data_IF_888896486293
#
_entry.id   IF_888896486293
#
_cell.length_a   1.000
_cell.length_b   1.000
_cell.length_c   1.000
_cell.angle_alpha   90.00
_cell.angle_beta   90.00
_cell.angle_gamma   90.00
#
_symmetry.space_group_name_H-M   'P 1'
#
loop_
_entity.id
_entity.type
_entity.pdbx_description
1 polymer ?
#
# COMPACT_ATOMS: atom_id res chain seq x y z
N UNK A 1 36.37 84.98 25.23
CA UNK A 1 36.89 83.77 24.32
C UNK A 1 36.55 82.73 23.97
N UNK A 2 35.88 81.88 23.49
CA UNK A 2 34.90 80.67 23.19
C UNK A 2 35.35 79.65 23.36
N UNK A 3 34.03 79.16 24.79
CA UNK A 3 33.15 77.79 24.62
C UNK A 3 32.76 77.21 23.43
N UNK A 4 33.30 76.63 22.69
CA UNK A 4 32.93 75.23 21.84
C UNK A 4 32.96 74.06 22.19
N UNK A 5 31.47 73.69 22.36
CA UNK A 5 30.88 72.26 22.69
C UNK A 5 31.32 71.28 21.87
N UNK A 6 32.29 70.39 21.75
CA UNK A 6 32.55 69.09 21.21
C UNK A 6 31.30 68.17 21.15
N UNK A 7 30.51 67.64 20.10
CA UNK A 7 29.87 67.25 19.72
C UNK A 7 29.40 65.69 19.98
N UNK A 8 29.32 65.14 20.88
CA UNK A 8 28.29 63.58 21.08
C UNK A 8 28.17 63.43 19.73
N UNK A 9 28.53 62.75 18.95
CA UNK A 9 27.90 62.20 17.27
C UNK A 9 28.80 60.74 17.10
N UNK A 10 28.71 60.20 17.38
CA UNK A 10 29.06 58.77 17.16
C UNK A 10 28.95 57.26 17.83
N UNK A 11 28.19 57.61 18.51
CA UNK A 11 27.28 56.73 19.50
C UNK A 11 25.97 56.18 19.03
N UNK A 12 25.36 56.86 18.16
CA UNK A 12 23.77 56.53 17.61
C UNK A 12 23.93 55.96 16.66
N UNK A 13 25.19 55.96 15.39
CA UNK A 13 24.82 54.96 14.44
C UNK A 13 24.92 53.89 14.45
N UNK A 14 26.03 53.27 15.53
CA UNK A 14 26.41 51.98 16.01
C UNK A 14 24.77 50.80 16.72
N UNK A 15 24.53 51.82 17.20
CA UNK A 15 23.14 50.61 17.64
C UNK A 15 22.11 50.94 16.99
N UNK A 16 21.89 51.55 16.11
CA UNK A 16 20.76 51.54 15.14
C UNK A 16 20.95 50.42 13.99
N UNK A 17 22.09 50.28 13.46
CA UNK A 17 22.54 49.08 12.75
C UNK A 17 22.25 47.72 13.18
N UNK A 18 22.57 47.55 14.88
CA UNK A 18 22.54 46.04 15.46
C UNK A 18 20.99 46.15 15.94
N UNK A 19 20.31 46.63 16.44
CA UNK A 19 18.72 46.74 16.34
C UNK A 19 18.29 46.70 15.40
N UNK A 20 18.83 46.90 13.97
CA UNK A 20 18.02 46.98 12.76
C UNK A 20 18.24 45.36 12.31
N UNK A 21 19.13 44.72 12.42
CA UNK A 21 19.61 43.34 12.19
C UNK A 21 18.99 42.19 13.15
N UNK A 22 18.53 42.55 14.39
CA UNK A 22 17.58 41.81 14.94
C UNK A 22 16.00 42.15 14.71
N UNK A 23 15.79 42.81 14.33
CA UNK A 23 14.20 43.39 13.78
C UNK A 23 13.75 42.35 12.32
N UNK A 24 14.86 42.65 11.42
CA UNK A 24 14.97 42.12 10.76
C UNK A 24 15.05 40.34 10.60
N UNK A 25 15.75 40.11 11.37
CA UNK A 25 15.83 38.58 11.73
C UNK A 25 14.10 38.14 12.05
N UNK A 26 14.02 39.09 13.04
CA UNK A 26 12.73 38.51 13.91
C UNK A 26 11.46 38.63 12.36
N UNK A 27 11.04 39.45 11.35
CA UNK A 27 10.06 39.91 10.37
C UNK A 27 10.41 38.51 10.02
N UNK A 28 11.98 37.95 9.20
CA UNK A 28 12.27 36.64 8.49
C UNK A 28 11.77 35.46 8.88
N UNK A 29 11.97 35.41 10.10
CA UNK A 29 11.78 34.44 11.35
C UNK A 29 9.87 34.15 11.15
N UNK A 30 9.19 35.11 11.44
CA UNK A 30 7.51 35.07 11.52
C UNK A 30 7.16 35.01 9.86
N UNK A 31 8.19 35.20 8.68
CA UNK A 31 7.85 35.25 7.32
C UNK A 31 7.82 33.61 6.88
N UNK A 32 8.97 32.95 7.72
CA UNK A 32 9.67 31.60 7.61
C UNK A 32 8.00 30.66 8.30
N UNK A 33 7.67 31.08 9.26
CA UNK A 33 6.80 30.64 10.19
C UNK A 33 4.79 30.48 9.51
N UNK A 34 4.99 32.00 8.58
CA UNK A 34 3.54 31.44 8.13
C UNK A 34 3.92 30.96 6.90
N UNK A 35 5.01 30.97 5.83
CA UNK A 35 4.98 30.18 4.70
C UNK A 35 4.75 28.45 5.08
N UNK A 36 5.56 28.29 6.44
CA UNK A 36 5.30 26.78 6.52
C UNK A 36 4.04 26.60 7.06
N UNK A 37 3.37 27.26 7.83
CA UNK A 37 1.98 27.41 8.35
C UNK A 37 1.04 26.92 6.85
N UNK A 38 1.57 27.94 5.82
CA UNK A 38 0.72 27.85 4.52
C UNK A 38 1.14 26.24 3.79
N UNK A 39 2.48 25.45 3.96
CA UNK A 39 2.38 24.50 2.96
C UNK A 39 2.32 23.26 3.74
N UNK A 40 2.14 23.24 5.06
CA UNK A 40 1.94 22.38 5.98
C UNK A 40 0.76 21.45 5.24
N UNK A 41 -0.64 22.13 5.35
CA UNK A 41 -1.79 21.23 4.74
C UNK A 41 -1.91 21.06 3.74
N UNK A 42 -1.10 21.19 2.74
CA UNK A 42 -0.48 21.06 1.30
C UNK A 42 0.30 19.70 1.34
N UNK A 43 1.02 19.74 1.74
CA UNK A 43 1.85 18.47 2.29
C UNK A 43 1.26 17.07 3.14
N UNK A 44 0.50 17.13 3.71
CA UNK A 44 -0.04 16.55 4.23
C UNK A 44 -1.54 15.82 3.40
N UNK A 45 -2.15 16.92 2.83
CA UNK A 45 -2.96 16.34 1.99
C UNK A 45 -2.89 15.60 0.60
N UNK A 46 -1.33 15.82 0.28
CA UNK A 46 -0.12 14.81 -0.50
C UNK A 46 -0.13 13.52 0.00
N UNK A 47 0.23 13.53 1.05
CA UNK A 47 1.29 11.95 2.01
C UNK A 47 -0.26 11.24 2.01
N UNK A 48 -1.05 11.58 2.26
CA UNK A 48 -2.99 10.90 2.56
C UNK A 48 -2.95 10.63 1.40
N UNK A 49 -3.02 10.90 0.03
CA UNK A 49 -2.95 11.26 -1.09
C UNK A 49 -1.85 9.49 -1.93
N UNK A 50 -0.74 9.99 -1.39
CA UNK A 50 0.14 8.75 -1.82
C UNK A 50 0.09 7.68 -0.86
N UNK A 51 0.24 7.56 0.76
CA UNK A 51 -0.39 6.61 1.36
C UNK A 51 -1.09 5.43 0.67
N UNK A 52 -2.01 5.43 0.09
CA UNK A 52 -2.68 4.41 -0.28
C UNK A 52 -2.39 3.75 -1.71
N UNK A 53 -1.66 4.62 -2.40
CA UNK A 53 -0.79 4.11 -3.91
C UNK A 53 0.49 3.52 -3.18
N UNK A 54 0.80 3.79 -2.13
CA UNK A 54 2.29 3.04 -1.77
C UNK A 54 2.44 1.54 -1.32
N UNK A 55 0.90 1.55 -0.54
CA UNK A 55 0.54 0.76 0.44
C UNK A 55 0.11 -0.74 -0.07
N UNK A 56 0.07 -0.14 -1.41
CA UNK A 56 -0.93 -1.56 -2.55
C UNK A 56 0.35 -2.04 -2.89
N UNK A 57 1.51 -1.76 -3.34
CA UNK A 57 2.78 -2.38 -3.83
C UNK A 57 3.53 -3.56 -3.65
N UNK A 58 3.42 -3.43 -1.54
CA UNK A 58 4.22 -4.32 -1.00
C UNK A 58 4.53 -5.24 -0.59
N UNK A 59 2.85 -6.07 -0.24
CA UNK A 59 2.61 -7.04 0.53
C UNK A 59 1.42 -7.90 -0.77
N UNK A 60 2.47 -9.09 -0.64
CA UNK A 60 0.95 -10.01 -1.73
C UNK A 60 2.29 -11.38 -2.32
N UNK A 61 1.68 -12.68 -2.04
CA UNK A 61 1.91 -13.83 -3.26
C UNK A 61 1.89 -13.00 -4.64
N UNK A 62 2.20 -13.55 -5.67
CA UNK A 62 2.92 -13.62 -7.07
C UNK A 62 1.69 -13.08 -8.03
N UNK A 63 1.04 -12.08 -8.40
CA UNK A 63 0.16 -11.30 -8.32
C UNK A 63 -0.79 -12.06 -9.19
N UNK A 64 -0.25 -12.90 -10.31
CA UNK A 64 -0.65 -14.39 -10.77
C UNK A 64 -1.65 -15.16 -10.43
N UNK A 65 -0.98 -15.61 -9.36
CA UNK A 65 -1.83 -16.55 -8.19
C UNK A 65 -2.39 -15.98 -7.51
N UNK A 66 -2.49 -14.54 -6.91
CA UNK A 66 -3.79 -14.06 -7.06
C UNK A 66 -4.80 -13.65 -8.09
N UNK A 67 -4.57 -13.19 -8.85
CA UNK A 67 -5.28 -13.18 -9.65
C UNK A 67 -6.52 -14.22 -10.10
N UNK A 68 -5.87 -15.80 -10.62
CA UNK A 68 -6.60 -16.87 -10.89
C UNK A 68 -7.35 -17.27 -9.50
N UNK A 69 -6.95 -17.05 -8.34
CA UNK A 69 -7.52 -17.93 -7.26
C UNK A 69 -8.37 -16.83 -6.76
N UNK A 70 -8.58 -15.74 -7.85
CA UNK A 70 -10.17 -14.71 -7.53
C UNK A 70 -11.41 -15.23 -8.35
N UNK A 71 -10.66 -15.99 -9.63
CA UNK A 71 -11.46 -16.34 -11.36
C UNK A 71 -11.98 -17.72 -10.81
N UNK A 72 -11.22 -18.27 -10.29
CA UNK A 72 -11.48 -19.76 -10.37
C UNK A 72 -11.72 -20.48 -9.26
N UNK A 73 -13.04 -21.45 -9.85
CA UNK A 73 -14.19 -22.11 -8.78
C UNK A 73 -13.23 -23.13 -8.07
N UNK A 74 -13.22 -23.10 -6.57
CA UNK A 74 -12.49 -24.52 -6.01
C UNK A 74 -13.09 -25.51 -6.48
N UNK A 75 -12.34 -26.43 -7.19
CA UNK A 75 -12.94 -27.95 -7.39
C UNK A 75 -13.05 -29.04 -6.50
N UNK A 76 -13.63 -29.69 -6.53
CA UNK A 76 -13.79 -31.03 -5.84
C UNK A 76 -12.55 -32.02 -6.65
N UNK A 77 -11.64 -32.83 -6.16
CA UNK A 77 -10.44 -33.37 -6.95
C UNK A 77 -11.17 -34.48 -7.90
N UNK A 78 -12.52 -35.39 -7.60
CA UNK A 78 -13.22 -36.08 -8.48
C UNK A 78 -14.03 -35.37 -9.84
N UNK A 79 -14.56 -34.17 -9.68
CA UNK A 79 -15.37 -33.44 -10.16
C UNK A 79 -14.11 -32.18 -11.31
N UNK A 80 -13.26 -32.08 -11.31
CA UNK A 80 -12.29 -31.06 -11.83
C UNK A 80 -12.41 -31.28 -13.57
N UNK A 81 -12.84 -30.20 -13.99
CA UNK A 81 -12.60 -30.25 -15.28
C UNK A 81 -11.01 -30.38 -15.93
N UNK A 82 -10.77 -31.45 -16.85
CA UNK A 82 -9.99 -30.64 -17.62
C UNK A 82 -9.35 -29.60 -17.84
N UNK A 83 -8.10 -28.87 -17.74
CA UNK A 83 -7.73 -27.47 -17.96
C UNK A 83 -7.57 -26.84 -16.57
N UNK A 84 -6.80 -25.78 -16.87
CA UNK A 84 -6.74 -24.56 -15.97
C UNK A 84 -7.56 -25.15 -14.57
N UNK A 85 -7.43 -25.23 -13.54
CA UNK A 85 -8.23 -25.36 -12.48
C UNK A 85 -7.50 -25.04 -10.71
N UNK A 86 -8.29 -24.53 -10.00
CA UNK A 86 -8.02 -24.97 -8.54
C UNK A 86 -8.62 -26.16 -8.00
N UNK A 87 -7.99 -26.67 -7.24
CA UNK A 87 -8.53 -27.76 -6.13
C UNK A 87 -7.79 -27.49 -4.87
N UNK A 88 -8.72 -27.91 -3.60
CA UNK A 88 -8.11 -27.64 -2.48
C UNK A 88 -8.12 -29.15 -1.52
N UNK A 89 -7.12 -29.47 -0.68
CA UNK A 89 -7.31 -30.56 -0.36
C UNK A 89 -6.00 -30.63 0.74
N UNK A 90 -6.00 -31.86 1.70
CA UNK A 90 -5.24 -32.05 2.63
C UNK A 90 -3.92 -33.03 2.16
N UNK A 91 -2.30 -32.24 2.27
CA UNK A 91 -1.23 -33.22 1.83
C UNK A 91 -1.47 -34.60 2.52
N UNK A 92 -1.05 -35.82 1.29
CA UNK A 92 -0.73 -37.12 1.98
C UNK A 92 0.92 -37.37 1.49
N UNK A 93 1.81 -37.56 2.10
CA UNK A 93 2.98 -37.87 2.06
C UNK A 93 3.39 -39.16 1.63
N UNK A 94 4.10 -39.33 0.44
CA UNK A 94 4.09 -40.38 -0.35
C UNK A 94 5.63 -41.37 0.28
N UNK A 95 6.81 -39.99 -0.12
CA UNK A 95 8.23 -40.09 0.60
C UNK A 95 8.39 -39.29 1.49
N UNK A 96 9.19 -39.61 2.51
CA UNK A 96 10.06 -38.20 3.26
C UNK A 96 11.16 -37.67 2.84
N UNK A 97 11.46 -36.32 3.20
CA UNK A 97 12.30 -36.00 2.89
C UNK A 97 13.60 -35.01 4.51
N UNK A 98 14.33 -35.13 4.51
CA UNK A 98 14.64 -34.26 5.61
C UNK A 98 15.35 -32.89 5.28
N UNK A 99 14.74 -32.31 6.24
CA UNK A 99 15.08 -30.82 6.13
C UNK A 99 16.06 -30.33 6.46
N UNK A 100 16.81 -29.62 6.04
CA UNK A 100 18.58 -28.81 6.41
C UNK A 100 18.85 -28.72 7.49
N UNK A 101 17.54 -27.58 8.02
CA UNK A 101 17.21 -27.02 9.50
C UNK A 101 16.44 -28.21 10.54
N UNK A 102 17.09 -28.94 11.33
CA UNK A 102 16.66 -29.65 12.58
C UNK A 102 16.19 -30.90 12.24
N UNK A 103 16.74 -31.13 10.58
CA UNK A 103 16.08 -33.12 10.40
C UNK A 103 14.66 -33.11 10.51
N UNK A 104 14.01 -32.11 10.33
CA UNK A 104 11.93 -31.94 9.91
C UNK A 104 11.82 -33.05 8.86
N UNK A 105 11.09 -34.37 9.45
CA UNK A 105 10.56 -35.23 8.06
C UNK A 105 9.41 -34.25 7.85
N UNK A 106 9.74 -33.91 5.99
CA UNK A 106 8.77 -33.27 5.64
C UNK A 106 8.60 -33.81 3.52
N UNK A 107 7.14 -33.58 2.85
CA UNK A 107 7.03 -33.82 1.18
C UNK A 107 8.18 -32.66 0.75
N UNK A 108 8.95 -31.86 0.76
CA UNK A 108 9.64 -30.72 0.20
C UNK A 108 9.82 -29.95 1.25
N UNK A 109 10.76 -28.94 1.41
CA UNK A 109 11.12 -28.05 1.63
C UNK A 109 11.72 -26.64 0.57
N UNK A 110 11.98 -25.71 0.58
CA UNK A 110 12.97 -24.39 0.29
C UNK A 110 13.85 -23.65 1.07
N UNK A 111 14.84 -24.15 1.28
CA UNK A 111 15.98 -23.40 1.70
C UNK A 111 17.28 -22.27 1.33
N UNK A 112 16.97 -21.48 1.66
CA UNK A 112 17.99 -19.87 1.32
C UNK A 112 19.00 -20.01 2.36
N UNK A 113 20.20 -19.40 1.85
CA UNK A 113 20.68 -18.75 2.66
C UNK A 113 21.49 -17.34 2.23
N UNK A 114 21.25 -16.52 3.02
CA UNK A 114 21.48 -14.82 2.59
C UNK A 114 22.86 -14.23 3.38
N UNK A 115 23.80 -13.76 2.31
CA UNK A 115 24.34 -13.13 3.40
C UNK A 115 24.17 -11.57 3.68
N UNK A 116 24.06 -11.21 4.73
CA UNK A 116 23.97 -9.57 5.35
C UNK A 116 24.96 -9.08 5.26
N UNK A 117 24.96 -7.61 4.55
CA UNK A 117 25.63 -6.52 4.60
C UNK A 117 24.85 -5.41 5.12
N UNK A 118 25.90 -4.76 6.21
CA UNK A 118 25.17 -3.44 6.76
C UNK A 118 26.14 -2.27 6.78
N UNK A 119 25.37 -0.91 5.99
CA UNK A 119 26.03 0.12 5.79
C UNK A 119 26.02 0.88 7.08
N UNK A 120 27.20 1.82 6.84
CA UNK A 120 27.46 2.53 8.03
C UNK A 120 25.84 3.16 9.11
N UNK A 121 25.08 3.32 7.95
CA UNK A 121 23.94 4.04 8.18
C UNK A 121 22.70 2.47 9.00
N UNK A 122 23.31 1.52 9.01
CA UNK A 122 22.55 0.19 9.53
C UNK A 122 21.29 -0.04 8.58
N UNK A 123 21.63 0.17 7.44
CA UNK A 123 20.59 -0.45 6.06
C UNK A 123 21.61 -1.65 5.99
N UNK A 124 20.31 -2.78 6.30
CA UNK A 124 20.59 -3.93 5.77
C UNK A 124 20.01 -3.72 4.01
N UNK A 125 21.32 -4.73 3.54
CA UNK A 125 21.58 -5.20 2.27
C UNK A 125 21.38 -6.86 2.16
N UNK A 126 21.22 -7.50 1.32
CA UNK A 126 21.10 -9.17 1.24
C UNK A 126 20.99 -9.94 0.29
N UNK A 127 22.31 -10.56 -0.23
CA UNK A 127 22.68 -11.01 -1.25
C UNK A 127 22.36 -13.04 -1.07
N UNK A 128 21.77 -13.42 -1.91
CA UNK A 128 21.57 -14.92 -1.65
C UNK A 128 22.35 -15.52 -2.19
N UNK A 129 22.98 -16.44 -1.58
CA UNK A 129 24.74 -17.00 -1.54
C UNK A 129 24.05 -18.31 -2.04
N UNK A 130 23.14 -19.15 -1.81
CA UNK A 130 23.01 -20.72 -1.90
C UNK A 130 21.19 -20.83 -1.76
N UNK A 131 20.71 -21.38 -2.63
CA UNK A 131 19.46 -21.67 -2.82
C UNK A 131 18.96 -22.98 -3.33
N UNK A 132 18.18 -23.45 -2.17
CA UNK A 132 17.73 -25.37 -2.78
C UNK A 132 16.47 -25.08 -2.28
N UNK A 133 16.05 -25.73 -3.65
CA UNK A 133 14.57 -26.54 -3.37
C UNK A 133 14.64 -28.02 -3.56
N UNK A 134 13.96 -29.04 -2.97
CA UNK A 134 13.36 -29.94 -2.83
C UNK A 134 11.95 -30.30 -2.89
N UNK A 135 11.25 -31.35 -3.69
CA UNK A 135 9.91 -31.98 -3.20
C UNK A 135 9.95 -33.08 -3.68
N UNK A 136 9.36 -34.52 -3.11
CA UNK A 136 9.10 -35.78 -3.44
C UNK A 136 7.39 -35.17 -4.09
N UNK A 137 7.06 -36.40 -4.69
CA UNK A 137 5.82 -36.83 -5.48
C UNK A 137 5.16 -36.90 -4.02
N UNK A 138 3.80 -36.19 -3.95
CA UNK A 138 3.01 -36.32 -2.80
C UNK A 138 1.69 -36.50 -3.43
N UNK A 139 0.47 -36.82 -2.96
CA UNK A 139 -0.65 -36.72 -2.86
C UNK A 139 -1.66 -35.66 -2.55
N UNK A 140 -2.77 -35.25 -2.53
CA UNK A 140 -3.67 -34.21 -2.03
C UNK A 140 -4.92 -35.25 -2.27
N UNK A 141 -5.55 -35.26 -0.78
CA UNK A 141 -6.58 -35.60 -0.82
C UNK A 141 -7.75 -34.73 -0.34
N UNK A 142 -9.28 -34.60 -1.01
CA UNK A 142 -10.32 -33.98 -0.34
C UNK A 142 -11.19 -35.13 -0.25
N UNK A 143 -12.59 -34.94 0.31
CA UNK A 143 -13.66 -35.35 0.30
C UNK A 143 -14.40 -36.59 -0.71
N UNK A 144 -14.08 -36.57 -2.01
CA UNK A 144 -13.97 -36.74 -3.01
C UNK A 144 -13.19 -37.86 -3.62
N UNK A 145 -11.97 -37.88 -3.59
CA UNK A 145 -10.90 -38.66 -3.79
C UNK A 145 -9.57 -37.80 -3.53
N UNK A 146 -8.66 -38.43 -4.45
CA UNK A 146 -7.06 -38.38 -4.52
C UNK A 146 -6.32 -38.20 -5.38
N UNK A 147 -5.50 -36.69 -5.62
CA UNK A 147 -4.98 -36.31 -6.84
C UNK A 147 -3.24 -36.49 -6.55
N UNK A 148 -2.70 -36.78 -7.20
CA UNK A 148 -1.26 -37.05 -7.17
C UNK A 148 -0.29 -35.99 -8.30
N UNK A 149 0.32 -35.35 -7.21
CA UNK A 149 1.15 -34.19 -7.61
C UNK A 149 2.52 -34.67 -8.10
N UNK A 150 2.67 -33.83 -8.85
CA UNK A 150 4.35 -33.63 -9.69
C UNK A 150 5.28 -32.54 -8.73
N UNK A 151 6.01 -33.10 -8.48
CA UNK A 151 6.79 -31.76 -8.12
C UNK A 151 7.77 -30.63 -8.66
N UNK A 152 7.44 -31.54 -10.73
CA UNK A 152 8.23 -30.88 -11.68
C UNK A 152 7.59 -29.58 -11.83
N UNK A 153 8.16 -28.16 -11.29
CA UNK A 153 8.25 -26.82 -11.76
C UNK A 153 6.89 -26.26 -10.91
N UNK A 154 6.84 -27.34 -9.55
CA UNK A 154 5.65 -26.88 -8.66
C UNK A 154 6.21 -25.88 -8.02
N UNK A 155 5.70 -24.33 -8.09
CA UNK A 155 5.74 -22.86 -7.18
C UNK A 155 5.33 -23.53 -5.76
N UNK A 156 6.48 -23.58 -4.57
CA UNK A 156 5.47 -23.62 -3.07
C UNK A 156 5.05 -22.15 -2.40
N UNK A 157 4.18 -21.49 -2.40
CA UNK A 157 4.48 -20.62 -1.32
C UNK A 157 4.14 -20.39 -0.16
N UNK A 158 5.22 -21.42 0.42
CA UNK A 158 5.08 -21.51 2.42
C UNK A 158 5.20 -20.70 3.13
N UNK A 159 4.89 -20.76 4.15
CA UNK A 159 5.56 -19.80 5.12
C UNK A 159 6.87 -19.73 5.64
N UNK A 160 7.38 -19.08 6.43
CA UNK A 160 8.65 -19.30 7.32
C UNK A 160 8.53 -20.46 8.34
N UNK A 161 8.92 -21.36 8.10
CA UNK A 161 8.92 -22.32 9.25
C UNK A 161 10.20 -21.96 10.34
N UNK A 162 11.67 -21.91 9.78
CA UNK A 162 12.61 -21.44 10.72
C UNK A 162 13.38 -20.67 9.94
N UNK A 163 13.53 -19.50 11.35
CA UNK A 163 14.79 -18.72 10.47
C UNK A 163 15.58 -17.98 11.68
N UNK A 164 17.02 -18.05 11.09
CA UNK A 164 18.00 -17.40 11.83
C UNK A 164 18.87 -16.97 11.39
N UNK A 165 19.61 -15.94 12.27
CA UNK A 165 21.30 -15.45 11.94
C UNK A 165 22.12 -16.04 12.43
N UNK A 166 23.52 -15.91 11.53
CA UNK A 166 24.82 -16.69 12.12
C UNK A 166 26.07 -16.28 11.27
N UNK A 167 26.79 -15.49 11.74
CA UNK A 167 28.10 -15.01 10.94
C UNK A 167 27.67 -13.99 9.61
N UNK A 168 27.10 -13.08 9.97
CA UNK A 168 26.67 -12.59 8.72
C UNK A 168 25.30 -12.96 7.87
N UNK A 169 25.11 -14.23 8.10
CA UNK A 169 24.29 -15.21 6.89
C UNK A 169 23.05 -15.19 7.97
N UNK A 170 21.67 -15.00 7.10
CA UNK A 170 20.21 -15.32 6.85
C UNK A 170 19.87 -16.14 6.66
N UNK A 171 19.66 -17.37 7.63
CA UNK A 171 19.16 -19.26 7.43
C UNK A 171 17.67 -19.08 6.99
N UNK A 172 17.08 -19.33 5.93
CA UNK A 172 15.65 -19.00 5.97
C UNK A 172 15.06 -20.97 5.39
N UNK A 173 14.11 -21.47 5.88
CA UNK A 173 13.53 -22.73 5.92
C UNK A 173 12.25 -22.42 5.74
N UNK A 174 11.41 -23.24 4.84
CA UNK A 174 10.16 -23.13 4.43
C UNK A 174 10.03 -24.65 4.26
N UNK A 175 8.64 -25.57 4.66
CA UNK A 175 8.54 -26.62 4.86
C UNK A 175 7.11 -26.94 4.18
N UNK A 176 7.11 -27.98 3.52
CA UNK A 176 5.67 -28.62 2.93
C UNK A 176 5.41 -29.98 3.76
N UNK A 177 4.92 -29.67 5.06
CA UNK A 177 3.85 -30.91 6.27
C UNK A 177 3.15 -31.72 5.12
N UNK A 178 3.31 -33.22 5.85
CA UNK A 178 1.70 -33.60 5.45
C UNK A 178 0.73 -33.45 6.34
N UNK A 179 -0.56 -33.93 6.00
CA UNK A 179 -1.73 -33.18 7.04
C UNK A 179 -1.87 -31.98 6.93
N UNK A 180 -1.75 -31.06 5.84
CA UNK A 180 -2.13 -29.63 5.98
C UNK A 180 -2.79 -29.39 4.60
N UNK A 181 -3.58 -28.60 4.87
CA UNK A 181 -4.61 -27.75 4.07
C UNK A 181 -4.03 -26.85 2.82
N UNK A 182 -3.81 -26.86 1.72
CA UNK A 182 -3.25 -26.59 0.53
C UNK A 182 -4.51 -26.31 -0.46
N UNK A 183 -4.39 -25.32 -0.92
CA UNK A 183 -5.03 -25.05 -2.18
C UNK A 183 -3.48 -24.97 -3.45
N UNK A 184 -3.96 -25.61 -4.29
CA UNK A 184 -3.26 -26.01 -5.63
C UNK A 184 -4.05 -25.16 -6.53
N UNK A 185 -3.16 -24.47 -7.74
CA UNK A 185 -3.54 -23.94 -8.77
C UNK A 185 -2.81 -24.45 -10.08
N UNK A 186 -3.09 -25.34 -11.45
CA UNK A 186 -2.40 -26.02 -11.64
C UNK A 186 -3.12 -26.55 -13.15
N UNK A 187 -2.53 -27.44 -14.53
CA UNK A 187 -3.58 -27.62 -15.50
C UNK A 187 -3.56 -28.83 -14.90
N UNK A 188 -5.37 -29.57 -14.82
CA UNK A 188 -5.71 -30.46 -14.76
C UNK A 188 -5.54 -31.60 -15.93
N UNK A 189 -5.23 -32.50 -15.58
CA UNK A 189 -5.03 -33.41 -16.59
C UNK A 189 -5.41 -35.20 -16.56
N UNK A 190 -5.90 -36.17 -17.73
CA UNK A 190 -5.58 -36.89 -17.10
C UNK A 190 -4.62 -37.74 -17.34
N UNK A 191 -4.08 -38.69 -16.89
CA UNK A 191 -3.44 -39.62 -17.21
C UNK A 191 -3.65 -40.99 -16.46
N UNK A 192 -3.59 -42.00 -17.33
CA UNK A 192 -3.75 -43.58 -16.92
C UNK A 192 -5.65 -43.86 -16.52
N UNK A 193 -6.20 -42.91 -16.88
CA UNK A 193 -7.66 -42.81 -15.88
C UNK A 193 -7.51 -42.30 -15.00
N UNK A 194 -6.44 -41.63 -14.60
CA UNK A 194 -6.58 -40.54 -12.91
C UNK A 194 -6.12 -39.07 -13.45
N UNK A 195 -6.89 -38.32 -12.29
CA UNK A 195 -6.69 -36.98 -12.56
C UNK A 195 -4.98 -37.12 -11.83
N UNK A 196 -4.36 -35.87 -12.78
CA UNK A 196 -3.05 -35.34 -12.62
C UNK A 196 -3.09 -33.78 -12.36
N UNK A 197 -2.32 -33.29 -11.71
CA UNK A 197 -1.82 -32.11 -11.72
C UNK A 197 -0.80 -31.44 -12.26
N UNK A 198 -0.30 -30.64 -13.31
CA UNK A 198 0.74 -30.47 -14.39
C UNK A 198 0.96 -28.65 -14.16
N UNK A 199 2.49 -28.93 -14.69
CA UNK A 199 2.32 -27.05 -15.29
C UNK A 199 1.65 -26.42 -16.24
N UNK A 200 1.13 -25.60 -16.16
CA UNK A 200 0.21 -24.90 -17.19
C UNK A 200 1.72 -23.84 -17.76
N UNK A 201 1.48 -24.28 -19.34
CA UNK A 201 2.44 -23.40 -20.12
C UNK A 201 1.76 -22.27 -20.70
N UNK A 202 0.83 -22.21 -20.90
CA UNK A 202 0.53 -20.65 -21.02
C UNK A 202 -0.17 -19.87 -20.23
N UNK A 203 -0.21 -19.79 -19.13
CA UNK A 203 -0.28 -19.02 -17.60
C UNK A 203 0.44 -19.59 -16.96
N UNK A 204 1.72 -20.38 -17.43
CA UNK A 204 3.13 -20.46 -16.85
C UNK A 204 2.49 -20.62 -14.90
N UNK A 205 1.62 -21.88 -14.62
CA UNK A 205 1.09 -21.61 -13.24
C UNK A 205 1.34 -22.99 -12.85
N UNK A 206 2.15 -23.06 -11.91
CA UNK A 206 1.57 -24.44 -11.06
C UNK A 206 2.03 -24.19 -9.40
N UNK A 207 1.21 -24.11 -8.68
CA UNK A 207 1.57 -23.04 -7.52
C UNK A 207 0.63 -23.76 -6.57
N UNK A 208 1.32 -24.00 -5.56
CA UNK A 208 0.78 -24.25 -3.64
C UNK A 208 1.02 -23.89 -3.12
N UNK A 209 -0.09 -23.36 -2.13
CA UNK A 209 0.07 -22.40 -1.44
C UNK A 209 -1.25 -23.02 0.15
N UNK A 210 -0.48 -23.03 1.20
CA UNK A 210 -1.29 -23.32 2.69
C UNK A 210 -2.69 -22.53 2.48
N UNK A 211 -4.06 -23.31 2.76
CA UNK A 211 -5.17 -22.87 2.86
C UNK A 211 -5.42 -21.49 3.86
N UNK A 212 -4.76 -22.02 5.11
CA UNK A 212 -4.53 -20.70 6.07
C UNK A 212 -3.86 -19.56 5.98
N UNK A 213 -2.72 -19.47 5.44
CA UNK A 213 -1.63 -18.75 4.82
C UNK A 213 -2.54 -17.49 3.53
N UNK A 214 -3.71 -18.36 3.01
CA UNK A 214 -3.85 -18.16 2.13
C UNK A 214 -5.78 -17.07 2.00
N UNK A 215 -6.32 -17.71 3.46
CA UNK A 215 -7.60 -17.08 3.65
C UNK A 215 -6.67 -16.20 4.52
N UNK A 216 -6.04 -15.77 5.52
CA UNK A 216 -5.49 -15.02 6.38
C UNK A 216 -5.03 -13.96 5.61
N UNK A 217 -4.55 -13.61 4.19
CA UNK A 217 -4.01 -13.12 3.35
C UNK A 217 -5.76 -12.30 2.50
N UNK A 218 -6.73 -13.50 2.25
CA UNK A 218 -8.00 -12.78 1.72
C UNK A 218 -9.08 -12.42 2.59
N UNK A 219 -9.12 -12.43 3.86
CA UNK A 219 -9.35 -11.83 5.02
C UNK A 219 -9.19 -10.78 5.57
N UNK A 220 -7.76 -10.26 5.23
CA UNK A 220 -7.06 -9.03 5.40
C UNK A 220 -6.73 -7.96 4.49
N UNK A 221 -7.08 -8.25 3.07
CA UNK A 221 -6.38 -7.59 2.09
C UNK A 221 -8.08 -6.39 2.23
N UNK A 222 -9.38 -7.03 2.01
CA UNK A 222 -10.36 -5.96 1.62
C UNK A 222 -10.05 -5.01 2.57
N UNK A 223 -10.26 -5.57 4.45
CA UNK A 223 -10.02 -4.62 5.14
C UNK A 223 -8.96 -3.82 5.07
N UNK A 224 -7.67 -3.78 5.23
CA UNK A 224 -6.82 -2.91 5.08
C UNK A 224 -6.91 -2.17 3.73
N UNK A 225 -7.76 -2.48 2.88
CA UNK A 225 -7.48 -1.33 1.60
C UNK A 225 -8.59 -0.62 1.72
N UNK A 226 -9.63 -1.33 2.62
CA UNK A 226 -11.12 0.09 2.97
C UNK A 226 -10.88 0.64 3.79
N UNK A 227 -9.70 0.28 4.74
CA UNK A 227 -9.31 0.99 6.34
C UNK A 227 -8.29 2.27 5.46
N UNK A 228 -7.51 2.10 4.62
CA UNK A 228 -6.46 2.97 3.79
C UNK A 228 -7.55 4.12 3.01
N UNK A 229 -8.31 3.55 2.14
CA UNK A 229 -9.50 4.22 1.69
C UNK A 229 -10.21 5.56 2.69
N UNK A 230 -10.73 5.14 3.68
CA UNK A 230 -11.60 5.71 4.65
C UNK A 230 -10.31 6.89 5.42
N UNK A 231 -9.19 6.57 5.91
CA UNK A 231 -8.35 7.44 6.13
C UNK A 231 -8.07 8.35 5.20
N UNK A 232 -8.05 7.82 3.85
CA UNK A 232 -7.58 8.73 3.00
C UNK A 232 -9.14 10.53 3.28
N UNK A 233 -9.89 9.80 2.57
CA UNK A 233 -11.35 10.84 2.86
C UNK A 233 -11.14 11.31 4.08
N UNK A 234 -11.11 10.50 5.06
CA UNK A 234 -10.62 11.21 6.35
C UNK A 234 -10.02 13.08 6.94
N UNK A 235 -9.15 12.56 5.85
CA UNK A 235 -8.04 13.56 5.99
C UNK A 235 -7.99 14.09 4.90
N UNK A 236 -8.59 14.04 3.87
CA UNK A 236 -9.24 14.96 2.83
C UNK A 236 -10.28 16.11 3.33
N UNK A 237 -11.18 15.48 4.28
CA UNK A 237 -12.34 16.36 4.70
C UNK A 237 -11.67 17.29 5.91
N UNK A 238 -10.63 16.55 6.95
CA UNK A 238 -10.05 17.40 7.53
C UNK A 238 -9.07 19.07 7.18
N UNK A 239 -8.33 18.30 5.48
CA UNK A 239 -7.82 19.37 5.18
C UNK A 239 -8.59 20.53 4.76
N UNK A 240 -9.95 20.38 4.45
CA UNK A 240 -10.85 21.07 3.51
C UNK A 240 -11.54 21.96 4.69
N UNK A 241 -11.98 21.10 5.70
CA UNK A 241 -12.09 21.84 7.33
C UNK A 241 -11.07 22.71 7.58
N UNK A 242 -9.74 23.02 7.39
CA UNK A 242 -8.19 23.47 7.88
C UNK A 242 -8.49 24.73 6.86
N UNK A 243 -8.96 24.71 5.69
CA UNK A 243 -8.85 25.75 4.55
C UNK A 243 -10.15 26.56 4.34
N UNK A 244 -11.17 26.23 5.00
CA UNK A 244 -12.26 27.08 5.11
C UNK A 244 -12.33 28.08 6.54
N UNK A 245 -12.53 28.93 6.39
CA UNK A 245 -12.37 30.34 7.52
C UNK A 245 -13.58 30.08 7.80
N UNK A 246 -13.56 29.62 9.50
CA UNK A 246 -14.86 29.87 10.32
C UNK A 246 -14.74 30.75 11.49
N UNK A 247 -15.05 31.70 10.48
CA UNK A 247 -15.58 33.04 11.48
C UNK A 247 -16.74 32.48 12.72
N UNK A 248 -16.66 33.09 13.89
CA UNK A 248 -17.72 32.66 15.00
C UNK A 248 -18.20 34.15 15.47
N UNK A 249 -19.52 34.76 14.96
CA UNK A 249 -20.07 35.89 15.46
C UNK A 249 -21.11 35.74 16.01
N UNK A 250 -21.51 36.07 17.43
CA UNK A 250 -22.56 36.57 18.12
C UNK A 250 -22.90 35.11 18.06
N UNK A 251 -22.61 34.10 18.30
CA UNK A 251 -23.16 32.43 19.13
C UNK A 251 -23.65 32.05 17.75
N UNK A 252 -23.29 32.45 16.51
CA UNK A 252 -23.64 31.71 14.88
C UNK A 252 -22.34 31.36 14.49
N UNK A 253 -22.09 30.50 14.00
CA UNK A 253 -20.92 29.51 13.08
C UNK A 253 -21.38 30.21 11.61
N UNK A 254 -20.99 31.15 11.00
CA UNK A 254 -20.55 32.00 10.01
C UNK A 254 -19.47 31.00 9.31
N UNK A 255 -19.57 30.16 8.13
CA UNK A 255 -18.60 29.32 7.39
C UNK A 255 -18.73 30.47 6.10
N UNK A 256 -17.50 31.00 5.96
CA UNK A 256 -16.58 31.75 4.99
C UNK A 256 -16.80 31.05 3.63
N UNK A 257 -17.33 31.38 2.59
CA UNK A 257 -18.02 30.29 1.28
C UNK A 257 -16.15 29.92 0.76
N UNK A 258 -16.03 28.78 0.99
CA UNK A 258 -14.73 28.06 0.41
C UNK A 258 -14.51 28.32 -1.16
N UNK A 259 -15.98 28.69 -1.85
CA UNK A 259 -15.83 28.75 -3.35
C UNK A 259 -16.84 29.58 -4.03
N UNK A 260 -17.57 30.62 -3.55
CA UNK A 260 -18.85 31.29 -4.13
C UNK A 260 -18.47 33.06 -3.79
N UNK A 261 -17.58 33.44 -4.23
CA UNK A 261 -17.02 34.62 -4.46
C UNK A 261 -17.22 35.16 -6.01
N UNK A 262 -17.65 33.95 -7.05
CA UNK A 262 -17.47 34.02 -8.33
C UNK A 262 -18.86 33.87 -9.32
N UNK A 263 -19.34 32.83 -7.91
CA UNK A 263 -20.98 32.22 -9.12
C UNK A 263 -22.10 33.30 -8.64
N UNK A 264 -22.20 33.96 -7.54
CA UNK A 264 -23.25 34.94 -6.49
C UNK A 264 -23.04 36.19 -7.83
N UNK A 265 -21.45 36.52 -7.76
CA UNK A 265 -21.55 37.60 -8.98
C UNK A 265 -21.98 37.62 -9.84
N UNK A 266 -22.03 36.56 -10.50
CA UNK A 266 -22.48 36.32 -12.02
C UNK A 266 -23.93 36.02 -12.29
N UNK A 267 -24.20 35.17 -11.59
CA UNK A 267 -25.45 35.28 -11.23
C UNK A 267 -26.63 36.49 -10.86
N UNK A 268 -26.37 37.14 -9.93
CA UNK A 268 -26.61 38.90 -10.12
C UNK A 268 -26.36 39.79 -10.71
N UNK A 269 -25.33 39.30 -11.65
CA UNK A 269 -25.12 40.62 -12.82
C UNK A 269 -26.06 39.77 -14.27
N UNK A 270 -26.58 38.75 -14.28
CA UNK A 270 -27.23 37.96 -15.30
C UNK A 270 -28.79 38.52 -14.70
N UNK A 271 -29.34 38.23 -13.52
CA UNK A 271 -30.61 39.05 -12.69
C UNK A 271 -31.20 40.40 -13.45
N UNK A 272 -29.44 40.87 -13.13
CA UNK A 272 -29.67 42.57 -13.60
C UNK A 272 -29.61 42.23 -15.00
N UNK A 273 -29.34 42.00 -15.96
CA UNK A 273 -29.56 41.95 -17.73
C UNK A 273 -30.70 41.34 -17.61
N UNK A 274 -31.56 40.66 -17.28
CA UNK A 274 -32.73 40.35 -17.55
C UNK A 274 -33.83 41.13 -16.68
N UNK A 275 -33.11 41.50 -16.23
CA UNK A 275 -34.63 42.80 -15.65
C UNK A 275 -34.42 44.08 -16.16
N UNK A 276 -33.39 44.57 -16.70
CA UNK A 276 -32.90 45.53 -17.46
C UNK A 276 -33.35 45.42 -19.28
N UNK A 277 -33.78 43.84 -19.63
CA UNK A 277 -34.30 43.38 -20.85
C UNK A 277 -35.40 44.09 -20.65
N UNK A 278 -35.83 43.37 -19.28
CA UNK A 278 -37.87 43.47 -19.26
C UNK A 278 -38.45 45.36 -19.20
N UNK A 279 -37.61 45.92 -18.74
CA UNK A 279 -37.90 47.20 -18.42
C UNK A 279 -37.93 47.90 -19.87
N UNK A 280 -36.69 47.01 -20.83
CA UNK A 280 -36.91 47.89 -22.46
C UNK A 280 -37.80 47.63 -23.14
N UNK A 281 -38.21 46.11 -23.06
CA UNK A 281 -39.80 46.20 -24.01
C UNK A 281 -41.11 46.40 -23.32
N UNK A 282 -40.69 46.89 -22.29
CA UNK A 282 -42.02 47.45 -21.64
C UNK A 282 -42.34 49.31 -22.16
N UNK A 283 -41.07 49.35 -22.20
CA UNK A 283 -40.87 51.10 -23.16
C UNK A 283 -41.15 50.99 -24.15
N UNK A 284 -41.40 49.99 -25.13
CA UNK A 284 -41.79 50.26 -26.46
C UNK A 284 -43.26 50.07 -26.74
N UNK A 285 -43.86 49.48 -25.36
CA UNK A 285 -45.93 49.73 -25.79
C UNK A 285 -46.40 50.52 -25.49
N UNK A 286 -45.46 51.36 -24.91
CA UNK A 286 -46.12 53.04 -24.90
C UNK A 286 -45.92 54.10 -25.48
N UNK A 287 -44.91 53.62 -26.88
CA UNK A 287 -44.80 55.11 -27.82
C UNK A 287 -44.94 54.52 -29.11
#
# INVERSE_FOLDING_TARGET
MEYRKKKKRFSVLTESKVMGRYTIKLIVTIIIMILLYMLFPLLCFVLVLLLPLFSLKFFGPNPRFMYLQAILPTSTIHSVAMGLAEVEGVTIMKESLLAPIGNIECIGFEYTIEELNYDSEGHESSVTIHQEKKCNEFSLQDHTGTLDVTPERLKLFLPIDRQYEKNQKRYTQRLLLPDKKVVLIGMADTSEGKTVFRYEEVKKIYTLVPSESLNKYNRTKPLISIFLIYTGIFGFIASLILFCDIEYQDGKLRVGSCFTNNINENISKEQSRINDFILSKETFVYK
#
